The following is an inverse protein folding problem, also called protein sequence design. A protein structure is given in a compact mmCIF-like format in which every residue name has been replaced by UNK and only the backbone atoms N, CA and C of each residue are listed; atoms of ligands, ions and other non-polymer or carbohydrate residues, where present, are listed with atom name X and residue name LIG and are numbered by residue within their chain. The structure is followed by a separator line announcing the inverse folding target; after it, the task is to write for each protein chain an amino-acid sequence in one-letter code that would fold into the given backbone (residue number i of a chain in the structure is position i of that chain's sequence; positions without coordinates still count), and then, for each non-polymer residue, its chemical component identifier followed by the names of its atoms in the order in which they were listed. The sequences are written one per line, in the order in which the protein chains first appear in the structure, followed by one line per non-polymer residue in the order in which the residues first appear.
data_IF_009394111461
#
_entry.id   IF_009394111461
#
_cell.length_a   1.000
_cell.length_b   1.000
_cell.length_c   1.000
_cell.angle_alpha   90.00
_cell.angle_beta   90.00
_cell.angle_gamma   90.00
#
_symmetry.space_group_name_H-M   'P 1'
#
loop_
_entity.id
_entity.type
_entity.pdbx_description
1 polymer ?
#
# COMPACT_ATOMS: atom_id res chain seq x y z
N UNK A 1 -46.28 7.28 21.24
CA UNK A 1 -46.07 7.46 22.96
C UNK A 1 -45.77 5.73 22.38
N UNK A 2 -44.76 5.06 22.25
CA UNK A 2 -44.29 5.11 23.12
C UNK A 2 -42.06 5.02 22.70
N UNK A 3 -41.60 5.24 23.46
CA UNK A 3 -40.02 6.15 23.55
C UNK A 3 -39.79 3.88 23.93
N UNK A 4 -38.65 3.75 23.61
CA UNK A 4 -37.62 3.40 24.13
C UNK A 4 -36.38 2.39 23.38
N UNK A 5 -35.78 3.35 22.38
CA UNK A 5 -34.81 2.28 21.61
C UNK A 5 -33.46 3.00 22.14
N UNK A 6 -32.94 2.76 23.69
CA UNK A 6 -31.96 2.16 24.44
C UNK A 6 -31.52 1.36 24.63
N UNK A 7 -30.30 1.27 24.01
CA UNK A 7 -29.19 0.71 23.91
C UNK A 7 -28.65 0.17 22.75
N UNK A 8 -27.26 0.60 22.43
CA UNK A 8 -26.25 0.14 22.89
C UNK A 8 -24.86 0.91 22.34
N UNK A 9 -24.81 1.94 23.52
CA UNK A 9 -23.37 2.27 23.33
C UNK A 9 -22.36 1.83 23.90
N UNK A 10 -22.20 0.49 22.71
CA UNK A 10 -20.75 -0.20 23.52
C UNK A 10 -19.29 0.71 23.09
N UNK A 11 -18.63 1.03 24.27
CA UNK A 11 -17.69 1.56 24.91
C UNK A 11 -16.94 0.48 23.71
N UNK A 12 -16.09 0.83 22.69
CA UNK A 12 -15.35 -0.07 21.84
C UNK A 12 -14.47 -0.55 23.27
N UNK A 13 -14.16 -1.95 23.35
CA UNK A 13 -13.29 -2.35 24.47
C UNK A 13 -11.75 -2.22 23.62
N UNK A 14 -11.09 -1.41 24.10
CA UNK A 14 -9.38 -1.01 23.34
C UNK A 14 -8.74 -2.39 23.51
N UNK A 15 -8.72 -3.30 22.73
CA UNK A 15 -7.84 -4.34 22.62
C UNK A 15 -6.36 -4.36 22.63
N UNK A 16 -6.20 -4.69 23.99
CA UNK A 16 -4.64 -4.11 24.52
C UNK A 16 -4.02 -4.79 23.73
N UNK A 17 -2.79 -4.84 22.79
CA UNK A 17 -2.42 -5.65 22.23
C UNK A 17 -1.15 -6.41 23.22
N UNK A 18 -1.20 -7.50 23.02
CA UNK A 18 -0.57 -8.54 24.01
C UNK A 18 1.55 -8.13 24.01
N UNK A 19 2.11 -8.15 25.09
CA UNK A 19 3.20 -7.81 25.19
C UNK A 19 4.26 -8.29 23.88
N UNK A 20 4.08 -9.93 23.81
CA UNK A 20 4.76 -10.36 22.89
C UNK A 20 5.04 -9.53 21.29
N UNK A 21 3.77 -9.31 21.11
CA UNK A 21 3.80 -8.06 19.89
C UNK A 21 4.72 -7.35 19.42
N UNK A 22 5.31 -6.84 21.04
CA UNK A 22 6.02 -5.43 21.04
C UNK A 22 7.59 -5.93 20.76
N UNK A 23 7.86 -6.79 21.55
CA UNK A 23 8.91 -7.83 21.74
C UNK A 23 9.40 -8.31 20.40
N UNK A 24 8.30 -8.86 19.57
CA UNK A 24 8.87 -9.41 18.63
C UNK A 24 8.90 -8.39 17.69
N UNK A 25 8.34 -7.73 17.54
CA UNK A 25 8.54 -6.14 16.35
C UNK A 25 10.08 -5.62 17.00
N UNK A 26 10.25 -5.23 17.83
CA UNK A 26 11.84 -4.79 18.30
C UNK A 26 12.21 -6.05 17.85
N UNK A 27 12.64 -7.06 18.01
CA UNK A 27 13.24 -8.15 17.33
C UNK A 27 13.58 -8.06 16.08
N UNK A 28 12.38 -7.94 15.36
CA UNK A 28 12.63 -7.69 13.59
C UNK A 28 13.04 -6.32 13.45
N UNK A 29 13.20 -5.58 14.53
CA UNK A 29 13.57 -4.09 13.50
C UNK A 29 15.06 -4.07 13.81
N UNK A 30 15.64 -4.95 15.04
CA UNK A 30 16.82 -4.69 15.15
C UNK A 30 17.58 -5.42 14.36
N UNK A 31 17.27 -6.66 13.63
CA UNK A 31 17.30 -7.36 12.66
C UNK A 31 17.45 -6.84 10.88
N UNK A 32 16.36 -6.32 11.18
CA UNK A 32 16.40 -5.56 9.79
C UNK A 32 17.50 -4.23 9.69
N UNK A 33 17.56 -4.14 10.93
CA UNK A 33 18.91 -2.58 11.11
C UNK A 33 20.34 -3.48 11.16
N UNK A 34 20.18 -4.37 11.47
CA UNK A 34 21.51 -5.30 11.31
C UNK A 34 21.89 -5.59 9.82
N UNK A 35 21.15 -6.43 8.94
CA UNK A 35 21.19 -6.53 7.99
C UNK A 35 21.45 -5.32 7.05
N UNK A 36 20.84 -4.18 7.01
CA UNK A 36 21.04 -2.81 6.29
C UNK A 36 22.31 -2.79 6.76
N UNK A 37 22.82 -2.56 8.00
CA UNK A 37 24.04 -2.44 8.04
C UNK A 37 25.37 -2.95 7.72
N UNK A 38 25.13 -4.28 7.74
CA UNK A 38 25.85 -5.05 7.41
C UNK A 38 26.28 -5.08 5.43
N UNK A 39 25.09 -5.17 5.37
CA UNK A 39 25.35 -4.48 3.64
C UNK A 39 25.91 -3.55 3.69
N UNK A 40 25.65 -2.13 4.08
CA UNK A 40 26.41 -1.13 4.01
C UNK A 40 27.99 -1.06 4.39
N UNK A 41 28.60 -1.80 5.08
CA UNK A 41 29.99 -2.05 5.57
C UNK A 41 30.55 -2.53 4.24
N UNK A 42 29.73 -3.39 4.06
CA UNK A 42 30.30 -4.84 3.09
C UNK A 42 30.62 -4.01 1.00
N UNK A 43 29.97 -3.08 1.24
CA UNK A 43 29.60 -2.43 -0.20
C UNK A 43 30.41 -1.11 -0.01
N UNK A 44 30.56 -0.66 1.35
CA UNK A 44 30.93 0.92 1.41
C UNK A 44 31.92 1.18 0.70
N UNK A 45 33.43 0.28 0.38
CA UNK A 45 34.47 0.88 -0.65
C UNK A 45 34.07 0.57 -2.27
N UNK A 46 32.90 -0.10 -2.44
CA UNK A 46 32.54 -0.05 -4.10
C UNK A 46 31.77 1.71 -4.20
N UNK A 47 30.53 1.85 -3.06
CA UNK A 47 29.80 2.33 -3.25
C UNK A 47 30.55 4.26 -3.00
N UNK A 48 31.94 4.07 -2.62
CA UNK A 48 32.91 5.17 -2.85
C UNK A 48 33.55 5.43 -3.60
N UNK A 49 33.97 4.46 -4.34
CA UNK A 49 34.61 4.05 -5.80
C UNK A 49 33.90 4.41 -7.37
N UNK A 50 32.17 4.60 -6.78
CA UNK A 50 31.08 4.38 -7.96
C UNK A 50 31.23 6.08 -8.27
N UNK A 51 31.83 6.50 -9.34
CA UNK A 51 31.86 7.48 -10.13
C UNK A 51 30.07 7.98 -10.25
N UNK A 52 29.49 8.97 -10.23
CA UNK A 52 27.66 9.14 -10.18
C UNK A 52 28.21 9.92 -12.28
N UNK A 53 28.27 9.20 -13.26
CA UNK A 53 27.48 9.57 -14.18
C UNK A 53 26.11 9.33 -14.37
N UNK A 54 25.10 10.55 -13.90
CA UNK A 54 23.64 10.04 -14.14
C UNK A 54 23.49 10.88 -15.55
N UNK A 55 22.30 10.25 -16.19
CA UNK A 55 22.34 10.86 -17.17
C UNK A 55 21.03 11.46 -16.78
N UNK A 56 20.87 12.91 -16.87
CA UNK A 56 19.53 13.32 -16.43
C UNK A 56 18.30 13.22 -17.34
N UNK A 57 18.40 12.98 -18.69
CA UNK A 57 17.18 12.74 -19.64
C UNK A 57 17.23 11.31 -19.12
N UNK A 58 17.74 10.14 -19.08
CA UNK A 58 17.66 9.19 -18.77
C UNK A 58 16.78 9.40 -17.22
N UNK A 59 17.11 10.02 -16.31
CA UNK A 59 16.75 10.37 -14.82
C UNK A 59 15.02 11.03 -15.18
N UNK A 60 14.90 12.10 -16.15
CA UNK A 60 13.68 12.94 -16.16
C UNK A 60 12.83 11.99 -16.97
N UNK A 61 13.22 10.94 -18.39
CA UNK A 61 12.03 9.92 -18.25
C UNK A 61 11.79 9.04 -17.02
N UNK A 62 12.78 8.11 -16.70
CA UNK A 62 12.22 7.58 -15.41
C UNK A 62 10.97 8.03 -14.63
N UNK A 63 11.67 9.05 -14.09
CA UNK A 63 10.61 10.40 -13.50
C UNK A 63 9.53 9.66 -13.34
N UNK A 64 9.46 10.58 -15.25
CA UNK A 64 7.96 10.43 -16.27
C UNK A 64 7.35 9.69 -15.76
N UNK A 65 8.03 8.06 -16.78
CA UNK A 65 7.10 7.17 -16.90
C UNK A 65 7.28 6.18 -15.72
N UNK A 66 7.51 6.60 -14.21
CA UNK A 66 7.08 6.53 -13.24
C UNK A 66 5.85 7.02 -12.38
N UNK A 67 5.92 8.37 -12.81
CA UNK A 67 4.94 9.25 -12.12
C UNK A 67 3.55 8.70 -13.55
N UNK A 68 3.51 8.71 -14.59
CA UNK A 68 2.20 7.95 -15.75
C UNK A 68 1.47 7.04 -15.11
N UNK A 69 2.94 5.61 -14.71
CA UNK A 69 2.52 4.38 -14.16
C UNK A 69 1.37 4.72 -12.83
N UNK A 70 1.69 5.42 -12.18
CA UNK A 70 1.06 6.01 -10.65
C UNK A 70 -0.25 6.19 -10.76
N UNK A 71 -0.65 7.37 -12.20
CA UNK A 71 -1.92 7.52 -12.65
C UNK A 71 -2.80 6.67 -13.08
N UNK A 72 -2.09 5.70 -13.94
CA UNK A 72 -2.52 4.82 -15.13
C UNK A 72 -3.58 3.58 -14.00
N UNK A 73 -2.73 3.44 -13.09
CA UNK A 73 -2.66 2.07 -11.50
C UNK A 73 -4.15 3.24 -10.92
N UNK A 74 -4.18 4.01 -10.74
CA UNK A 74 -5.22 4.86 -10.32
C UNK A 74 -6.65 4.81 -11.27
N UNK A 75 -6.07 4.93 -12.48
CA UNK A 75 -7.25 5.43 -13.35
C UNK A 75 -7.69 3.65 -13.24
N UNK A 76 -7.02 2.61 -13.32
CA UNK A 76 -7.42 1.18 -13.23
C UNK A 76 -8.30 1.21 -12.52
N UNK A 77 -8.04 1.82 -11.13
CA UNK A 77 -8.95 1.32 -9.71
C UNK A 77 -10.13 2.50 -9.95
N UNK A 78 -10.45 3.33 -10.72
CA UNK A 78 -11.52 3.98 -11.18
C UNK A 78 -12.17 3.55 -12.12
N UNK A 79 -12.07 3.10 -12.85
CA UNK A 79 -12.91 2.38 -14.36
C UNK A 79 -13.23 0.85 -13.50
N UNK A 80 -12.53 -0.17 -12.67
CA UNK A 80 -13.09 -0.90 -12.01
C UNK A 80 -13.96 -0.87 -11.17
N UNK A 81 -14.09 0.06 -10.22
CA UNK A 81 -15.05 0.38 -9.83
C UNK A 81 -16.41 1.02 -10.21
N UNK A 82 -16.30 1.65 -11.22
CA UNK A 82 -17.18 2.10 -12.21
C UNK A 82 -18.19 0.49 -12.49
N UNK A 83 -17.03 -0.30 -12.61
CA UNK A 83 -18.23 -1.63 -13.01
C UNK A 83 -18.52 -2.11 -11.97
N UNK A 84 -18.84 -2.06 -10.58
CA UNK A 84 -19.11 -2.04 -9.21
C UNK A 84 -20.10 -1.41 -9.15
N UNK A 85 -20.16 -0.29 -10.07
CA UNK A 85 -21.65 0.85 -9.58
C UNK A 85 -21.58 2.01 -8.54
N UNK A 86 -19.88 2.17 -8.18
CA UNK A 86 -19.04 2.95 -7.61
C UNK A 86 -18.74 4.18 -8.75
N UNK A 87 -18.95 5.47 -7.90
CA UNK A 87 -18.27 6.48 -9.05
C UNK A 87 -17.18 7.04 -7.84
N UNK A 88 -15.79 7.20 -8.20
CA UNK A 88 -15.10 7.58 -7.45
C UNK A 88 -14.03 8.59 -8.70
N UNK A 89 -13.94 9.65 -7.57
CA UNK A 89 -13.05 10.70 -8.70
C UNK A 89 -11.27 10.55 -8.49
N UNK A 90 -10.81 10.56 -9.68
CA UNK A 90 -9.62 10.21 -9.83
C UNK A 90 -8.55 10.96 -8.55
N UNK A 91 -8.60 12.00 -8.38
CA UNK A 91 -7.61 12.32 -7.28
C UNK A 91 -7.79 12.01 -5.43
N UNK A 92 -9.01 11.30 -5.12
CA UNK A 92 -9.50 10.49 -4.24
C UNK A 92 -9.01 9.07 -4.57
N UNK A 93 -9.11 8.65 -5.72
CA UNK A 93 -8.60 7.19 -6.11
C UNK A 93 -6.94 7.03 -6.42
N UNK A 94 -6.43 8.34 -6.67
CA UNK A 94 -4.75 8.49 -6.91
C UNK A 94 -4.42 8.79 -5.13
N UNK A 95 -5.39 8.73 -4.08
CA UNK A 95 -4.77 9.28 -2.66
C UNK A 95 -4.86 7.97 -2.32
N UNK A 96 -5.66 7.25 -2.27
CA UNK A 96 -5.99 5.66 -1.91
C UNK A 96 -5.33 4.45 -1.90
N UNK A 97 -4.89 4.54 -3.32
CA UNK A 97 -4.40 3.53 -4.16
C UNK A 97 -2.51 4.41 -3.52
N UNK A 98 -2.01 5.05 -3.61
CA UNK A 98 -0.58 5.74 -3.09
C UNK A 98 -0.44 5.32 -1.82
N UNK A 99 -1.67 5.71 -0.82
CA UNK A 99 -1.00 5.67 0.30
C UNK A 99 -1.31 4.02 0.78
N UNK A 100 -2.38 3.09 -0.05
CA UNK A 100 -1.93 1.80 0.01
C UNK A 100 -0.98 1.04 -0.32
N UNK A 101 -0.71 1.45 -1.66
CA UNK A 101 0.53 1.13 -2.19
C UNK A 101 1.87 1.51 -1.03
N UNK A 102 1.99 2.07 -0.29
CA UNK A 102 2.96 2.45 0.59
C UNK A 102 2.95 0.88 1.55
N UNK A 103 1.59 0.57 1.89
CA UNK A 103 1.80 -0.46 2.19
C UNK A 103 2.54 -2.13 2.32
N UNK A 104 3.28 -1.77 1.32
CA UNK A 104 3.75 -2.63 0.91
C UNK A 104 5.53 -2.94 1.05
N UNK A 105 5.82 -1.81 1.81
CA UNK A 105 7.09 -1.07 2.13
C UNK A 105 6.97 -1.86 3.60
N UNK A 106 5.91 -2.23 4.24
CA UNK A 106 6.02 -2.81 5.25
C UNK A 106 5.89 -4.40 5.29
N UNK A 107 6.41 -5.17 6.54
CA UNK A 107 6.99 -6.54 6.50
C UNK A 107 5.64 -7.34 6.69
N UNK A 108 5.08 -8.33 6.01
CA UNK A 108 3.76 -8.85 5.83
C UNK A 108 3.17 -9.00 4.25
N UNK A 109 3.18 -8.00 3.37
CA UNK A 109 2.53 -7.76 2.18
C UNK A 109 1.11 -7.72 2.06
N UNK A 110 0.21 -7.79 3.59
CA UNK A 110 -1.25 -7.29 3.75
C UNK A 110 -1.20 -6.02 3.76
N UNK A 111 -0.65 -5.24 4.28
CA UNK A 111 -0.65 -3.98 4.55
C UNK A 111 -1.65 -3.48 3.54
N UNK A 112 -1.36 -3.54 2.00
CA UNK A 112 -2.11 -2.61 1.15
C UNK A 112 -3.66 -2.48 1.09
N UNK A 113 -3.45 -3.66 1.07
CA UNK A 113 -5.18 -4.25 1.46
C UNK A 113 -6.01 -3.76 2.13
N UNK A 114 -5.46 -3.63 3.44
CA UNK A 114 -6.11 -3.40 5.33
C UNK A 114 -6.20 -1.75 4.39
N UNK A 115 -4.79 -0.90 3.91
CA UNK A 115 -4.83 0.62 3.75
C UNK A 115 -5.89 0.77 3.00
N UNK A 116 -6.31 0.35 1.77
CA UNK A 116 -7.31 -0.11 0.55
C UNK A 116 -8.69 0.13 1.00
N UNK A 117 -9.18 -0.88 1.82
CA UNK A 117 -10.14 -1.21 2.57
C UNK A 117 -10.91 -0.14 4.01
N UNK A 118 -9.33 0.60 4.52
CA UNK A 118 -9.73 1.37 5.33
C UNK A 118 -10.20 2.91 4.69
N UNK A 119 -9.51 3.03 3.45
CA UNK A 119 -9.93 4.62 2.97
C UNK A 119 -10.89 4.17 1.93
N UNK A 120 -11.33 2.78 1.91
CA UNK A 120 -12.05 2.79 0.79
C UNK A 120 -13.71 3.18 2.31
N UNK A 121 -13.38 2.48 2.53
CA UNK A 121 -14.60 2.58 3.94
C UNK A 121 -15.06 4.27 4.33
N UNK A 122 -13.76 5.18 4.09
CA UNK A 122 -13.75 6.25 4.45
C UNK A 122 -14.28 7.38 3.29
N UNK A 123 -14.72 6.55 2.02
CA UNK A 123 -15.24 7.27 1.16
C UNK A 123 -16.40 6.45 0.54
N UNK A 124 -16.86 5.75 1.84
CA UNK A 124 -18.57 5.19 1.56
C UNK A 124 -18.25 3.81 0.72
N UNK A 125 -17.60 3.47 0.16
CA UNK A 125 -17.53 2.19 -0.36
C UNK A 125 -17.12 0.81 0.52
N UNK A 126 -18.25 0.15 0.53
CA UNK A 126 -18.13 -1.37 1.49
C UNK A 126 -16.61 -2.14 1.04
N UNK A 127 -16.02 -2.20 2.19
CA UNK A 127 -14.80 -2.98 2.49
C UNK A 127 -14.61 -4.41 1.57
N UNK A 128 -15.69 -4.74 1.44
CA UNK A 128 -16.23 -5.99 0.75
C UNK A 128 -15.38 -5.61 -1.07
N UNK A 129 -16.02 -5.06 -1.57
CA UNK A 129 -15.92 -4.27 -2.81
C UNK A 129 -14.38 -3.70 -3.21
N UNK A 130 -14.15 -2.95 -1.87
CA UNK A 130 -12.69 -2.49 -2.16
C UNK A 130 -12.25 -3.68 -1.98
N UNK A 131 -11.66 -4.74 -1.03
CA UNK A 131 -10.70 -6.20 -1.03
C UNK A 131 -10.93 -7.13 -2.20
N UNK A 132 -12.55 -6.90 -3.03
CA UNK A 132 -12.52 -8.13 -3.97
C UNK A 132 -11.58 -7.32 -4.81
N UNK A 133 -11.91 -6.17 -5.74
CA UNK A 133 -11.34 -5.35 -6.54
C UNK A 133 -10.31 -5.28 -6.74
N UNK A 134 -9.47 -5.33 -5.16
CA UNK A 134 -7.98 -5.35 -5.28
C UNK A 134 -7.28 -6.74 -5.86
N UNK A 135 -8.63 -7.57 -5.22
CA UNK A 135 -7.41 -9.10 -5.47
C UNK A 135 -8.15 -9.25 -7.04
N UNK A 136 -9.06 -8.67 -7.73
CA UNK A 136 -9.49 -8.78 -9.29
C UNK A 136 -7.94 -8.13 -9.55
N UNK A 137 -7.65 -6.77 -9.33
CA UNK A 137 -6.25 -6.32 -10.36
C UNK A 137 -5.14 -6.86 -9.71
N UNK A 138 -4.64 -7.34 -8.92
CA UNK A 138 -3.64 -8.90 -8.45
C UNK A 138 -3.49 -10.26 -9.40
N UNK A 139 -4.92 -10.13 -9.87
CA UNK A 139 -5.15 -11.77 -10.83
C UNK A 139 -5.05 -11.16 -12.18
N UNK A 140 -5.11 -9.93 -12.56
CA UNK A 140 -4.47 -9.12 -14.06
C UNK A 140 -3.29 -9.03 -14.12
N UNK A 141 -2.83 -8.69 -12.55
CA UNK A 141 -1.08 -8.08 -13.03
C UNK A 141 -0.51 -9.39 -12.98
N UNK A 142 -0.65 -10.67 -12.12
CA UNK A 142 0.02 -11.51 -12.34
C UNK A 142 0.81 -12.17 -13.80
N UNK A 143 -0.57 -12.87 -14.34
CA UNK A 143 -0.27 -13.09 -16.06
C UNK A 143 0.54 -12.26 -16.68
N UNK A 144 0.19 -10.33 -16.48
CA UNK A 144 1.31 -9.73 -17.31
C UNK A 144 2.52 -9.78 -17.00
N UNK A 145 2.55 -10.07 -15.86
CA UNK A 145 4.64 -10.28 -14.78
C UNK A 145 4.91 -11.53 -16.06
N UNK A 146 4.36 -12.57 -15.99
CA UNK A 146 4.83 -13.76 -16.41
C UNK A 146 5.07 -13.46 -18.10
N UNK A 147 4.22 -12.40 -18.86
CA UNK A 147 4.19 -12.24 -20.49
C UNK A 147 5.65 -11.26 -20.61
N UNK A 148 5.80 -10.35 -19.79
CA UNK A 148 7.37 -9.32 -20.08
C UNK A 148 8.19 -9.69 -19.20
N UNK A 149 8.70 -10.66 -18.41
CA UNK A 149 9.29 -11.53 -17.87
C UNK A 149 10.21 -12.62 -18.68
#
# INVERSE_FOLDING_TARGET
MEQNFSKDNTVKDKKTTPLYIHIIKYIVLVIVLYFVYKAFDYNWDEIKSFKWSLNYWLLLLSITTHLITLGMFSKVWCILMKGFGFTVSFPHAFKISYIANLGRYLPGRIWPVFGMAYLAKKIGIDEQYSVTSWVVVQLFAIPSAFLVG
#
